data_IF_842374978287
#
_entry.id   IF_842374978287
#
_cell.length_a   1.000
_cell.length_b   1.000
_cell.length_c   1.000
_cell.angle_alpha   90.00
_cell.angle_beta   90.00
_cell.angle_gamma   90.00
#
_symmetry.space_group_name_H-M   'P 1'
#
loop_
_entity.id
_entity.type
_entity.pdbx_description
1 polymer ?
#
# COMPACT_ATOMS: atom_id res chain seq x y z
N UNK A 1 10.31 -0.99 -19.13
CA UNK A 1 11.69 -1.89 -19.27
C UNK A 1 11.24 -2.48 -17.69
N UNK A 2 11.43 -3.91 -17.68
CA UNK A 2 11.30 -3.85 -16.07
C UNK A 2 12.07 -4.35 -15.40
N UNK A 3 12.85 -4.45 -14.15
CA UNK A 3 14.32 -3.67 -13.81
C UNK A 3 15.06 -4.85 -14.02
N UNK A 4 14.89 -5.99 -14.04
CA UNK A 4 15.50 -6.97 -14.07
C UNK A 4 16.34 -7.20 -15.58
N UNK A 5 15.41 -6.93 -16.74
CA UNK A 5 15.93 -6.64 -17.74
C UNK A 5 16.74 -5.75 -17.83
N UNK A 6 16.45 -4.52 -17.37
CA UNK A 6 17.62 -3.13 -17.17
C UNK A 6 18.91 -3.74 -16.75
N UNK A 7 18.50 -4.63 -15.96
CA UNK A 7 20.20 -5.23 -14.93
C UNK A 7 20.79 -5.91 -15.82
N UNK A 8 19.91 -7.15 -16.85
CA UNK A 8 20.63 -7.47 -17.65
C UNK A 8 21.29 -7.12 -18.65
N UNK A 9 20.59 -5.94 -18.98
CA UNK A 9 21.12 -4.93 -20.50
C UNK A 9 22.63 -4.64 -20.14
N UNK A 10 22.68 -4.06 -18.50
CA UNK A 10 23.39 -3.01 -18.51
C UNK A 10 25.11 -4.10 -18.19
N UNK A 11 24.48 -5.39 -17.75
CA UNK A 11 25.81 -6.13 -16.84
C UNK A 11 25.57 -7.12 -18.50
N UNK A 12 25.10 -7.39 -19.68
CA UNK A 12 24.99 -8.41 -20.51
C UNK A 12 26.65 -8.44 -21.19
N UNK A 13 27.62 -9.89 -21.32
CA UNK A 13 28.61 -10.14 -22.18
C UNK A 13 29.65 -9.21 -21.43
N UNK A 14 29.63 -9.00 -19.70
CA UNK A 14 30.34 -8.30 -19.03
C UNK A 14 30.82 -9.15 -17.58
N UNK A 15 32.06 -9.02 -17.10
CA UNK A 15 32.20 -9.34 -15.82
C UNK A 15 31.37 -8.62 -14.85
N UNK A 16 30.82 -9.15 -13.61
CA UNK A 16 30.07 -8.41 -12.67
C UNK A 16 30.91 -7.69 -11.83
N UNK A 17 30.80 -6.07 -11.78
CA UNK A 17 31.48 -5.83 -10.93
C UNK A 17 30.62 -5.27 -9.84
N UNK A 18 31.05 -5.83 -8.77
CA UNK A 18 30.39 -5.79 -7.62
C UNK A 18 30.10 -4.16 -6.72
N UNK A 19 30.45 -3.38 -6.70
CA UNK A 19 29.77 -2.14 -6.51
C UNK A 19 28.95 -1.46 -7.31
N UNK A 20 29.10 -1.96 -8.74
CA UNK A 20 27.94 -1.51 -9.76
C UNK A 20 26.86 -1.55 -9.42
N UNK A 21 26.44 -3.36 -9.34
CA UNK A 21 25.70 -4.02 -9.21
C UNK A 21 24.88 -3.89 -7.44
N UNK A 22 25.85 -3.58 -6.67
CA UNK A 22 24.91 -2.74 -5.16
C UNK A 22 24.58 -1.45 -6.25
N UNK A 23 25.27 -0.56 -6.72
CA UNK A 23 24.39 0.79 -6.94
C UNK A 23 23.20 0.50 -8.01
N UNK A 24 23.04 -0.48 -8.66
CA UNK A 24 21.98 -0.71 -9.67
C UNK A 24 20.91 -1.20 -8.80
N UNK A 25 21.34 -2.59 -7.73
CA UNK A 25 19.85 -2.91 -6.99
C UNK A 25 19.61 -2.01 -6.16
N UNK A 26 20.26 -0.83 -5.33
CA UNK A 26 19.80 0.38 -4.59
C UNK A 26 19.00 1.19 -5.56
N UNK A 27 19.34 1.36 -6.52
CA UNK A 27 18.69 2.12 -7.52
C UNK A 27 17.53 1.75 -8.11
N UNK A 28 17.33 0.46 -8.09
CA UNK A 28 15.87 -0.18 -8.09
C UNK A 28 14.89 0.02 -6.92
N UNK A 29 15.19 0.57 -6.09
CA UNK A 29 14.38 0.79 -4.21
C UNK A 29 14.59 -0.51 -4.07
N UNK A 30 15.59 -2.03 -4.24
CA UNK A 30 15.03 -3.10 -3.28
C UNK A 30 15.47 -2.93 -1.72
N UNK A 31 16.13 -1.61 -1.54
CA UNK A 31 16.71 -1.13 -0.13
C UNK A 31 18.21 -1.94 0.09
N UNK A 32 18.93 -1.13 1.38
CA UNK A 32 19.95 -1.60 1.53
C UNK A 32 20.49 -3.37 2.12
N UNK A 33 19.25 -3.75 2.99
CA UNK A 33 19.31 -5.10 3.80
C UNK A 33 19.04 -6.23 2.51
N UNK A 34 18.03 -5.89 1.84
CA UNK A 34 17.90 -6.97 0.85
C UNK A 34 19.04 -6.56 -0.11
N UNK A 35 19.59 -5.95 -0.82
CA UNK A 35 20.95 -5.55 -1.63
C UNK A 35 21.86 -6.18 -0.87
N UNK A 36 22.35 -6.50 0.47
CA UNK A 36 23.77 -6.64 1.06
C UNK A 36 23.27 -8.49 1.02
N UNK A 37 22.13 -8.72 1.05
CA UNK A 37 22.30 -10.30 1.51
C UNK A 37 22.07 -10.28 -0.03
N UNK A 38 21.59 -10.34 -1.39
CA UNK A 38 21.82 -10.80 -2.16
C UNK A 38 23.28 -10.61 -2.93
N UNK A 39 24.13 -9.39 -2.69
CA UNK A 39 25.40 -9.73 -2.70
C UNK A 39 26.47 -10.71 -2.39
N UNK A 40 26.02 -10.75 -0.53
CA UNK A 40 26.54 -12.04 0.47
C UNK A 40 25.95 -13.66 -0.27
N UNK A 41 25.08 -13.85 -0.82
CA UNK A 41 24.65 -15.09 -1.22
C UNK A 41 25.42 -15.09 -2.53
N UNK A 42 25.75 -14.36 -3.64
CA UNK A 42 26.51 -14.30 -5.00
C UNK A 42 27.74 -15.05 -4.48
N UNK A 43 28.59 -14.06 -3.30
CA UNK A 43 29.48 -14.55 -2.97
C UNK A 43 30.09 -15.67 -2.58
N UNK A 44 28.75 -16.01 -1.94
CA UNK A 44 29.10 -17.22 -1.21
C UNK A 44 29.49 -18.85 -2.07
N UNK A 45 29.05 -18.56 -3.12
CA UNK A 45 29.43 -19.43 -4.06
C UNK A 45 30.60 -19.63 -5.28
N UNK A 46 31.49 -20.85 -4.89
CA UNK A 46 32.55 -21.47 -5.23
C UNK A 46 33.19 -20.87 -6.31
N UNK A 47 32.50 -20.34 -7.47
CA UNK A 47 32.38 -19.56 -8.50
C UNK A 47 31.97 -18.39 -8.36
N UNK A 48 32.15 -17.50 -7.68
CA UNK A 48 31.70 -16.20 -7.99
C UNK A 48 32.56 -15.60 -8.70
N UNK A 49 33.48 -15.77 -9.18
CA UNK A 49 34.44 -14.85 -10.53
C UNK A 49 33.59 -15.02 -11.59
N UNK A 50 32.51 -16.32 -11.92
CA UNK A 50 32.23 -16.51 -13.22
C UNK A 50 30.67 -16.42 -13.18
N UNK A 51 30.53 -15.84 -12.44
CA UNK A 51 28.90 -15.19 -12.03
C UNK A 51 28.62 -14.78 -13.53
N UNK A 52 27.26 -14.90 -14.45
CA UNK A 52 26.95 -14.04 -15.10
C UNK A 52 25.45 -13.55 -14.54
N UNK A 53 25.32 -12.32 -15.13
CA UNK A 53 23.89 -11.47 -14.99
C UNK A 53 22.77 -12.69 -14.58
N UNK A 54 22.33 -13.66 -15.04
CA UNK A 54 21.52 -14.72 -14.74
C UNK A 54 21.88 -15.79 -13.62
N UNK A 55 23.08 -15.12 -13.04
CA UNK A 55 23.00 -16.01 -11.64
C UNK A 55 22.58 -14.96 -10.64
N UNK A 56 22.99 -13.58 -10.47
CA UNK A 56 21.78 -11.97 -9.63
C UNK A 56 20.68 -12.30 -9.99
N UNK A 57 20.00 -12.40 -11.59
CA UNK A 57 18.87 -12.18 -11.62
C UNK A 57 17.97 -13.23 -10.58
N UNK A 58 18.70 -14.70 -10.56
CA UNK A 58 17.84 -15.83 -9.76
C UNK A 58 17.85 -16.04 -8.33
N UNK A 59 19.18 -15.43 -7.86
CA UNK A 59 19.32 -15.21 -6.38
C UNK A 59 18.45 -13.92 -5.71
N UNK A 60 18.47 -13.00 -6.34
CA UNK A 60 17.62 -11.59 -6.39
C UNK A 60 15.86 -12.47 -6.37
N UNK A 61 15.59 -13.32 -7.23
CA UNK A 61 13.74 -13.71 -7.41
C UNK A 61 14.05 -14.71 -6.26
N UNK A 62 14.72 -15.64 -5.56
CA UNK A 62 14.90 -16.25 -4.72
C UNK A 62 14.56 -15.63 -3.23
N UNK A 63 15.35 -14.70 -2.88
CA UNK A 63 15.74 -13.42 -2.39
C UNK A 63 14.06 -12.90 -1.73
N UNK A 64 14.05 -12.12 -2.81
CA UNK A 64 12.29 -11.61 -3.14
C UNK A 64 11.51 -12.70 -2.80
N UNK A 65 11.01 -13.81 -2.94
CA UNK A 65 9.79 -14.52 -2.67
C UNK A 65 9.69 -14.81 -1.55
N UNK A 66 11.03 -14.78 -0.51
CA UNK A 66 10.99 -15.13 0.85
C UNK A 66 10.51 -13.83 1.64
N UNK A 67 10.34 -12.70 0.90
CA UNK A 67 10.06 -11.59 1.53
C UNK A 67 8.43 -11.81 1.17
N UNK A 68 8.08 -11.34 0.07
CA UNK A 68 6.85 -11.50 0.03
C UNK A 68 5.77 -12.96 -0.09
N UNK A 69 4.68 -12.39 0.85
CA UNK A 69 3.36 -13.96 0.62
C UNK A 69 3.21 -14.21 -0.49
N UNK A 70 2.93 -15.25 -0.81
CA UNK A 70 2.20 -15.60 -2.29
C UNK A 70 0.93 -15.18 -2.92
N UNK A 71 0.12 -14.86 -1.61
CA UNK A 71 -1.01 -13.96 -1.80
C UNK A 71 -1.44 -13.26 -0.81
N UNK A 72 -2.21 -12.03 -1.28
CA UNK A 72 -2.42 -11.10 -0.30
C UNK A 72 -3.61 -12.13 0.89
N UNK A 73 -3.60 -11.61 2.12
CA UNK A 73 -4.88 -12.17 3.04
C UNK A 73 -6.16 -11.32 2.64
N UNK A 74 -7.07 -12.34 2.22
CA UNK A 74 -8.42 -11.72 1.86
C UNK A 74 -8.99 -10.58 2.76
N UNK A 75 -9.77 -9.85 2.28
CA UNK A 75 -10.75 -8.83 3.47
C UNK A 75 -11.65 -9.91 3.64
N UNK A 76 -12.41 -9.68 4.82
CA UNK A 76 -13.30 -10.67 5.18
C UNK A 76 -14.31 -9.72 6.14
N UNK A 77 -15.97 -10.17 5.43
CA UNK A 77 -17.15 -9.24 6.41
C UNK A 77 -16.93 -10.04 8.10
N UNK A 78 -17.27 -9.21 8.98
CA UNK A 78 -17.13 -9.36 10.44
C UNK A 78 -18.22 -9.60 11.06
N UNK A 79 -18.65 -11.14 11.42
CA UNK A 79 -19.82 -11.40 11.56
C UNK A 79 -21.01 -9.79 12.58
N UNK A 80 -22.19 -9.71 12.29
CA UNK A 80 -22.78 -8.77 13.30
C UNK A 80 -22.54 -7.17 13.92
N UNK A 81 -20.90 -7.10 12.86
CA UNK A 81 -20.77 -5.73 12.56
C UNK A 81 -19.43 -5.58 11.56
N UNK A 82 -19.68 -3.98 11.37
CA UNK A 82 -18.70 -3.40 10.21
C UNK A 82 -17.27 -3.87 10.23
N UNK A 83 -16.52 -4.24 9.16
CA UNK A 83 -15.13 -4.83 9.03
C UNK A 83 -14.73 -2.99 8.48
N UNK A 84 -14.23 -2.35 9.60
CA UNK A 84 -13.57 -1.03 9.61
C UNK A 84 -12.33 -0.98 9.06
N UNK A 85 -11.99 -0.07 7.90
CA UNK A 85 -11.10 -0.03 6.93
C UNK A 85 -10.18 1.42 7.00
N UNK A 86 -9.41 1.90 7.96
CA UNK A 86 -8.90 3.41 7.91
C UNK A 86 -7.67 3.20 7.01
N UNK A 87 -7.64 3.97 5.80
CA UNK A 87 -6.85 4.00 4.74
C UNK A 87 -6.44 5.76 4.93
N UNK A 88 -5.14 5.45 5.22
CA UNK A 88 -4.52 6.74 5.38
C UNK A 88 -2.99 6.54 4.21
N UNK A 89 -2.10 7.89 4.08
CA UNK A 89 -1.16 7.72 3.19
C UNK A 89 -0.86 9.31 2.75
N UNK A 90 -0.08 9.88 2.35
CA UNK A 90 0.20 11.26 2.12
C UNK A 90 -0.32 11.92 1.07
N UNK A 91 -0.69 13.57 0.77
CA UNK A 91 -1.38 13.78 -0.36
C UNK A 91 -0.45 13.71 -1.98
N UNK A 92 -1.32 13.24 -3.06
CA UNK A 92 -1.25 12.66 -3.79
C UNK A 92 -0.77 11.22 -4.35
N UNK A 93 -0.65 10.01 -3.26
CA UNK A 93 -0.41 8.67 -3.41
C UNK A 93 -1.69 7.83 -4.09
N UNK A 94 -2.71 8.82 -4.28
CA UNK A 94 -3.82 8.08 -4.81
C UNK A 94 -5.22 7.38 -3.46
N UNK A 95 -4.96 7.89 -2.39
CA UNK A 95 -5.99 7.22 -1.38
C UNK A 95 -7.34 7.42 -1.59
N UNK A 96 -7.93 8.47 -2.00
CA UNK A 96 -9.47 8.55 -2.13
C UNK A 96 -9.36 7.68 -3.75
N UNK A 97 -8.61 7.92 -4.52
CA UNK A 97 -9.18 7.14 -5.71
C UNK A 97 -8.49 5.51 -5.22
N UNK A 98 -7.87 4.90 -4.18
CA UNK A 98 -7.70 3.50 -3.74
C UNK A 98 -8.99 3.07 -3.05
N UNK A 99 -9.54 4.33 -1.81
CA UNK A 99 -10.92 3.44 -1.76
C UNK A 99 -11.87 3.60 -2.12
N UNK A 100 -12.05 4.57 -3.16
CA UNK A 100 -13.59 4.48 -4.25
C UNK A 100 -13.09 2.80 -4.94
N UNK A 101 -12.00 2.08 -5.79
CA UNK A 101 -11.65 1.30 -6.34
C UNK A 101 -11.72 -0.46 -5.37
N UNK A 102 -11.55 0.28 -3.69
CA UNK A 102 -11.65 -1.00 -2.84
C UNK A 102 -13.12 -1.22 -2.48
N UNK A 103 -13.48 0.05 -2.74
CA UNK A 103 -15.42 -0.24 -2.59
C UNK A 103 -15.65 -0.81 -3.65
N UNK A 104 -15.54 -0.39 -4.74
CA UNK A 104 -15.67 -1.08 -6.27
C UNK A 104 -15.34 -2.56 -5.91
N UNK A 105 -14.54 -3.01 -5.86
CA UNK A 105 -13.64 -4.53 -5.47
C UNK A 105 -14.79 -5.67 -4.66
N UNK A 106 -14.82 -4.78 -2.99
CA UNK A 106 -15.76 -5.55 -2.43
C UNK A 106 -17.23 -5.70 -2.72
N UNK A 107 -17.82 -4.09 -3.73
CA UNK A 107 -19.36 -4.51 -4.22
C UNK A 107 -19.55 -5.59 -5.27
N UNK A 108 -17.77 -5.85 -6.25
CA UNK A 108 -17.57 -7.27 -6.93
C UNK A 108 -17.88 -8.36 -6.19
N UNK A 109 -17.54 -8.58 -5.22
CA UNK A 109 -17.41 -9.34 -4.01
C UNK A 109 -18.61 -9.58 -3.05
N UNK A 110 -19.90 -9.17 -3.57
CA UNK A 110 -21.47 -8.96 -2.99
C UNK A 110 -21.44 -8.54 -1.90
N UNK A 111 -20.18 -7.77 -1.41
CA UNK A 111 -20.25 -7.07 0.38
C UNK A 111 -21.03 -5.52 -0.07
N UNK A 112 -21.79 -5.08 0.76
CA UNK A 112 -22.19 -3.39 1.28
C UNK A 112 -21.03 -3.42 1.54
N UNK A 113 -21.16 -1.78 1.41
CA UNK A 113 -19.85 -0.45 1.55
C UNK A 113 -20.43 0.71 1.80
N UNK A 114 -20.09 1.01 3.32
CA UNK A 114 -20.00 2.45 3.35
C UNK A 114 -19.07 3.37 3.19
N UNK A 115 -19.09 4.42 2.71
CA UNK A 115 -17.59 5.18 3.06
C UNK A 115 -17.86 6.21 3.64
N UNK A 116 -16.55 7.01 4.59
CA UNK A 116 -16.57 8.14 5.47
C UNK A 116 -15.63 8.91 4.61
N UNK A 117 -16.16 10.39 4.21
CA UNK A 117 -15.32 11.29 3.71
C UNK A 117 -14.70 11.86 4.69
N UNK A 118 -13.54 11.59 5.44
CA UNK A 118 -12.83 12.10 6.73
C UNK A 118 -11.76 12.68 6.47
N UNK A 119 -11.42 13.13 5.19
CA UNK A 119 -10.35 14.02 4.70
C UNK A 119 -11.24 15.40 4.45
N UNK A 120 -11.34 15.99 6.02
CA UNK A 120 -12.62 16.74 5.84
C UNK A 120 -12.14 18.23 5.37
N UNK A 121 -10.98 18.62 5.59
CA UNK A 121 -10.42 19.59 5.18
C UNK A 121 -9.60 20.03 3.75
N UNK A 122 -10.18 19.40 2.42
CA UNK A 122 -10.60 19.13 0.84
C UNK A 122 -11.47 19.12 1.11
N UNK A 123 -11.85 20.06 0.51
CA UNK A 123 -13.55 20.14 -0.22
C UNK A 123 -13.42 18.93 -2.06
N UNK A 124 -12.33 19.28 -2.37
CA UNK A 124 -12.37 18.25 -3.45
C UNK A 124 -12.11 17.51 -3.32
N UNK A 125 -11.52 16.67 -1.76
CA UNK A 125 -11.60 15.40 -1.82
C UNK A 125 -13.17 14.69 -1.67
N UNK A 126 -14.16 15.71 -0.85
CA UNK A 126 -15.11 15.25 -0.25
C UNK A 126 -15.92 14.95 -1.43
N UNK A 127 -16.22 15.65 -2.83
CA UNK A 127 -16.52 15.98 -3.81
C UNK A 127 -16.54 14.31 -4.95
N UNK A 128 -14.96 14.74 -4.78
CA UNK A 128 -14.38 13.38 -6.04
C UNK A 128 -14.81 12.05 -4.92
N UNK A 129 -14.89 11.92 -3.83
CA UNK A 129 -15.18 10.56 -3.47
C UNK A 129 -16.84 10.78 -2.95
N UNK A 130 -17.55 11.46 -3.22
CA UNK A 130 -18.88 11.61 -3.49
C UNK A 130 -19.31 11.06 -4.83
N UNK A 131 -18.55 11.57 -6.11
CA UNK A 131 -18.66 11.31 -7.32
C UNK A 131 -18.04 9.52 -7.58
N UNK A 132 -17.54 9.01 -6.37
CA UNK A 132 -17.40 8.13 -7.13
C UNK A 132 -18.39 7.08 -6.12
N UNK A 133 -18.85 7.48 -4.92
CA UNK A 133 -19.98 7.18 -4.20
C UNK A 133 -21.14 6.56 -5.44
N UNK A 134 -21.46 7.83 -5.71
CA UNK A 134 -22.92 8.01 -6.70
C UNK A 134 -22.41 6.39 -7.50
N UNK A 135 -21.69 7.04 -8.39
CA UNK A 135 -21.08 6.21 -9.41
C UNK A 135 -21.10 4.10 -9.56
N UNK A 136 -20.85 4.24 -7.86
CA UNK A 136 -20.55 3.00 -7.56
C UNK A 136 -22.27 2.54 -6.88
N UNK A 137 -23.00 3.24 -6.75
CA UNK A 137 -24.02 3.17 -5.77
C UNK A 137 -23.85 2.96 -4.36
N UNK A 138 -23.11 3.49 -3.60
CA UNK A 138 -22.73 3.37 -2.47
C UNK A 138 -22.81 4.52 -1.67
N UNK A 139 -23.41 4.47 -0.07
CA UNK A 139 -23.52 5.78 0.61
C UNK A 139 -22.38 6.02 1.09
N UNK A 140 -22.22 7.43 1.71
CA UNK A 140 -21.52 8.01 1.76
C UNK A 140 -21.80 8.95 2.95
N UNK A 141 -20.71 8.85 4.28
CA UNK A 141 -20.99 9.84 5.08
C UNK A 141 -20.13 10.86 5.18
N UNK A 142 -20.45 12.20 5.27
CA UNK A 142 -19.92 13.23 5.11
C UNK A 142 -20.36 14.43 5.90
N UNK A 143 -19.31 15.72 6.56
CA UNK A 143 -19.51 16.37 7.40
C UNK A 143 -19.27 17.74 6.42
N UNK A 144 -19.38 18.41 7.60
CA UNK A 144 -19.26 20.25 6.89
C UNK A 144 -17.62 19.90 6.53
N UNK A 145 -17.36 21.54 5.74
CA UNK A 145 -15.79 21.25 5.53
C UNK A 145 -14.90 21.76 6.96
N UNK A 146 -13.90 21.52 7.31
CA UNK A 146 -13.26 21.19 8.59
C UNK A 146 -14.26 20.89 9.79
N UNK A 147 -15.11 19.92 9.53
CA UNK A 147 -15.51 18.98 10.17
C UNK A 147 -14.89 17.98 11.14
N UNK A 148 -14.77 17.55 12.60
CA UNK A 148 -13.82 16.61 13.16
C UNK A 148 -14.01 15.37 12.62
N UNK A 149 -13.15 15.12 11.89
CA UNK A 149 -12.77 13.46 11.06
C UNK A 149 -13.13 12.32 12.15
N UNK A 150 -12.88 12.44 13.60
CA UNK A 150 -13.12 11.50 14.54
C UNK A 150 -14.07 11.66 14.69
N UNK A 151 -15.16 12.40 14.96
CA UNK A 151 -16.42 12.86 15.16
C UNK A 151 -16.96 11.70 14.02
N UNK A 152 -16.95 12.26 12.66
CA UNK A 152 -17.30 11.91 11.38
C UNK A 152 -17.17 10.82 11.56
N UNK A 153 -16.05 10.08 11.34
CA UNK A 153 -15.62 8.07 11.42
C UNK A 153 -16.57 7.46 12.51
N UNK A 154 -16.89 8.09 13.85
CA UNK A 154 -17.67 7.88 14.80
C UNK A 154 -19.53 7.64 14.19
N UNK A 155 -19.95 8.64 13.65
CA UNK A 155 -21.43 8.41 12.87
C UNK A 155 -21.28 7.79 12.13
N UNK A 156 -19.98 7.55 11.13
CA UNK A 156 -20.26 6.37 10.01
C UNK A 156 -20.05 5.02 10.52
N UNK A 157 -19.42 4.65 11.69
CA UNK A 157 -19.76 3.44 12.36
C UNK A 157 -20.83 3.20 13.08
N UNK A 158 -21.24 3.79 13.61
CA UNK A 158 -22.66 4.01 14.10
C UNK A 158 -23.72 3.34 13.14
N UNK A 159 -23.86 4.51 11.96
CA UNK A 159 -24.42 4.40 10.72
C UNK A 159 -24.06 2.86 10.04
N UNK A 160 -23.23 2.17 9.87
CA UNK A 160 -22.48 0.86 9.41
C UNK A 160 -23.32 0.13 10.34
N UNK A 161 -23.16 -0.06 11.37
CA UNK A 161 -23.76 -0.85 12.30
C UNK A 161 -24.91 -1.24 12.13
N UNK A 162 -25.79 0.03 12.66
CA UNK A 162 -27.37 0.08 12.21
C UNK A 162 -28.02 -0.26 11.18
N UNK A 163 -26.94 -0.29 9.68
CA UNK A 163 -27.68 -0.66 8.30
C UNK A 163 -26.89 -2.42 7.63
N UNK A 164 -26.49 -3.07 9.05
CA UNK A 164 -25.86 -4.13 8.42
C UNK A 164 -24.97 -3.92 7.65
N UNK A 165 -23.79 -2.98 7.57
CA UNK A 165 -23.06 -2.89 6.24
C UNK A 165 -21.63 -3.68 6.94
N UNK A 166 -21.02 -4.34 5.62
CA UNK A 166 -20.12 -5.49 5.69
C UNK A 166 -18.64 -4.32 6.27
N UNK A 167 -18.57 -3.26 5.25
CA UNK A 167 -17.32 -2.72 5.21
C UNK A 167 -17.78 -1.47 5.15
N UNK A 168 -17.09 -0.73 6.53
CA UNK A 168 -17.03 0.99 6.29
C UNK A 168 -15.21 1.44 6.02
N UNK A 169 -15.48 1.39 5.02
CA UNK A 169 -13.93 2.57 4.62
C UNK A 169 -14.24 3.85 4.88
N UNK A 170 -12.64 4.66 5.84
CA UNK A 170 -12.30 5.88 6.04
C UNK A 170 -11.58 6.31 5.03
N UNK A 171 -11.66 7.36 4.10
CA UNK A 171 -10.69 8.33 3.38
C UNK A 171 -10.35 8.91 4.27
N UNK A 172 -8.95 9.21 4.40
CA UNK A 172 -8.15 10.58 5.57
C UNK A 172 -7.50 11.44 5.16
N UNK A 173 -7.33 12.74 5.97
CA UNK A 173 -6.43 13.23 5.23
C UNK A 173 -4.90 12.79 5.47
N UNK A 174 -4.22 13.51 3.75
CA UNK A 174 -2.67 13.11 4.23
C UNK A 174 -1.65 14.45 3.82
N UNK A 175 -2.05 15.48 5.11
CA UNK A 175 -1.33 16.79 4.73
C UNK A 175 0.11 16.45 5.50
N UNK A 176 1.83 16.07 5.02
CA UNK A 176 2.44 15.91 5.64
C UNK A 176 3.62 16.88 6.33
N UNK A 177 3.06 18.00 5.64
CA UNK A 177 3.88 19.18 5.89
C UNK A 177 3.57 19.84 7.05
N UNK A 178 2.67 19.48 7.29
CA UNK A 178 2.12 18.88 9.21
C UNK A 178 2.50 17.73 10.11
N UNK A 179 3.51 16.80 10.15
CA UNK A 179 3.51 15.76 10.14
C UNK A 179 2.68 15.39 11.78
N UNK A 180 3.36 16.28 12.57
CA UNK A 180 2.48 16.26 13.69
C UNK A 180 1.16 16.16 14.23
N UNK A 181 0.69 17.51 13.52
CA UNK A 181 -0.90 17.37 13.18
C UNK A 181 -1.57 16.17 12.54
N UNK A 182 -1.18 15.92 11.47
CA UNK A 182 -1.50 14.73 10.71
C UNK A 182 -1.45 13.35 11.53
N UNK A 183 -0.35 13.04 11.91
CA UNK A 183 -0.21 11.57 12.86
C UNK A 183 -1.20 11.93 14.44
N UNK A 184 -1.17 12.80 14.90
CA UNK A 184 -2.40 12.98 15.96
C UNK A 184 -4.01 13.19 15.33
N UNK A 185 -3.83 13.51 14.69
CA UNK A 185 -5.42 13.32 14.09
C UNK A 185 -5.81 12.16 13.89
N UNK A 186 -5.10 11.00 13.11
CA UNK A 186 -5.25 9.54 12.74
C UNK A 186 -5.26 8.65 13.75
N UNK A 187 -4.27 9.36 14.74
CA UNK A 187 -4.36 8.58 16.10
C UNK A 187 -5.93 8.77 16.71
N UNK A 188 -6.42 9.99 16.67
CA UNK A 188 -7.54 10.07 17.30
C UNK A 188 -8.49 9.79 16.85
N UNK A 189 -8.39 9.71 15.27
CA UNK A 189 -9.75 8.53 14.57
C UNK A 189 -9.59 7.45 14.92
N UNK A 190 -8.48 6.52 15.26
CA UNK A 190 -8.15 5.40 15.14
C UNK A 190 -8.55 5.50 17.04
N UNK A 191 -8.44 6.09 17.85
CA UNK A 191 -9.12 5.63 19.22
C UNK A 191 -10.57 5.87 19.36
N UNK A 192 -11.25 6.69 18.23
CA UNK A 192 -12.00 7.04 18.34
C UNK A 192 -12.77 5.85 17.88
N UNK A 193 -12.93 5.14 16.99
CA UNK A 193 -13.11 4.05 16.30
C UNK A 193 -13.44 3.01 17.07
N UNK A 194 -11.89 2.66 18.14
CA UNK A 194 -12.19 1.65 19.33
C UNK A 194 -13.01 2.63 20.37
N UNK A 195 -13.93 3.32 20.51
CA UNK A 195 -14.71 3.13 21.51
C UNK A 195 -15.88 2.71 20.79
N UNK A 196 -16.24 2.50 19.56
CA UNK A 196 -17.55 2.03 19.16
C UNK A 196 -17.04 0.15 19.32
N UNK A 197 -16.08 -0.33 18.56
CA UNK A 197 -15.64 -1.65 18.97
C UNK A 197 -14.16 -1.80 19.21
N UNK A 198 -13.45 -2.37 20.29
CA UNK A 198 -12.12 -2.22 20.67
C UNK A 198 -11.51 -2.95 20.02
N UNK A 199 -11.74 -3.61 19.10
CA UNK A 199 -11.21 -4.42 17.75
C UNK A 199 -10.95 -3.43 16.31
N UNK A 200 -11.85 -2.10 16.37
CA UNK A 200 -11.54 -1.33 15.33
C UNK A 200 -10.55 -0.25 15.36
N UNK A 201 -10.12 0.32 14.11
CA UNK A 201 -10.33 -0.34 13.09
C UNK A 201 -9.57 -1.94 12.57
N UNK A 202 -10.60 -3.21 12.09
CA UNK A 202 -9.46 -3.92 11.81
C UNK A 202 -8.26 -3.82 10.61
N UNK A 203 -9.26 -2.98 10.26
CA UNK A 203 -7.22 -2.87 9.01
C UNK A 203 -7.21 -1.34 8.91
N UNK A 204 -5.97 -0.95 8.71
CA UNK A 204 -5.11 0.29 8.50
C UNK A 204 -3.96 -0.01 7.36
N UNK A 205 -4.36 0.73 6.44
CA UNK A 205 -4.01 0.46 5.14
C UNK A 205 -2.99 1.57 4.78
N UNK A 206 -2.10 1.49 4.21
CA UNK A 206 -1.25 2.57 3.77
C UNK A 206 -1.06 2.90 2.69
N UNK A 207 -1.33 3.73 1.85
CA UNK A 207 -1.47 4.09 0.57
C UNK A 207 -0.32 4.58 0.04
N UNK A 208 0.86 3.64 -0.74
CA UNK A 208 2.03 4.06 -1.20
C UNK A 208 2.03 4.24 -2.75
N UNK A 209 2.89 5.72 -3.10
CA UNK A 209 2.86 5.74 -4.56
C UNK A 209 4.38 5.09 -4.53
N UNK A 210 4.45 3.97 -5.73
CA UNK A 210 5.77 2.88 -6.11
C UNK A 210 6.53 4.05 -6.61
N UNK A 211 6.04 5.45 -7.52
CA UNK A 211 7.18 6.37 -7.81
C UNK A 211 8.10 7.15 -6.81
N UNK A 212 8.19 7.16 -5.60
CA UNK A 212 8.49 8.13 -4.51
C UNK A 212 9.43 7.57 -4.40
N UNK A 213 10.03 5.59 -4.34
CA UNK A 213 11.09 5.56 -4.15
C UNK A 213 11.36 5.35 -2.76
N UNK A 214 12.34 5.68 -1.96
CA UNK A 214 13.40 5.47 -0.57
C UNK A 214 12.41 6.13 -0.29
N UNK A 215 11.88 7.68 -0.56
CA UNK A 215 10.91 8.00 0.55
C UNK A 215 9.48 7.40 1.07
N UNK A 216 8.65 6.38 0.47
CA UNK A 216 7.62 5.48 0.45
C UNK A 216 8.09 4.97 1.91
N UNK A 217 9.27 4.45 1.94
CA UNK A 217 9.67 3.68 2.75
C UNK A 217 9.91 4.54 4.56
N UNK A 218 10.27 5.34 4.24
CA UNK A 218 10.22 6.67 4.81
C UNK A 218 9.05 7.13 5.96
N UNK A 219 8.17 7.34 4.69
CA UNK A 219 6.96 7.60 5.25
C UNK A 219 6.21 6.50 5.73
N UNK A 220 6.55 5.26 5.49
CA UNK A 220 5.74 3.49 6.16
C UNK A 220 6.24 3.42 7.38
N UNK A 221 7.61 4.17 7.63
CA UNK A 221 8.04 4.12 9.09
C UNK A 221 6.83 4.56 10.12
N UNK A 222 7.12 5.98 9.46
CA UNK A 222 6.33 7.16 10.67
C UNK A 222 4.61 6.52 10.92
N UNK A 223 4.01 6.38 9.79
CA UNK A 223 3.13 5.90 9.94
C UNK A 223 2.66 4.25 10.40
N UNK A 224 3.71 3.28 10.32
CA UNK A 224 3.63 2.01 11.32
C UNK A 224 3.32 2.52 12.67
N UNK A 225 4.61 3.14 12.59
CA UNK A 225 5.16 3.90 14.15
C UNK A 225 3.77 4.61 14.95
N UNK A 226 3.19 5.02 14.28
CA UNK A 226 2.06 6.30 14.81
C UNK A 226 0.50 5.07 15.32
N UNK A 227 0.71 4.18 13.93
CA UNK A 227 -1.45 3.68 13.78
C UNK A 227 -0.86 1.90 14.16
N UNK A 228 0.32 1.80 13.37
CA UNK A 228 0.52 0.17 13.62
C UNK A 228 -0.21 -0.48 12.48
N UNK A 229 -0.06 -0.12 11.62
CA UNK A 229 -0.49 -0.36 10.19
C UNK A 229 -0.31 -2.26 9.72
N UNK A 230 -1.34 -2.52 9.67
CA UNK A 230 -1.81 -3.67 8.72
C UNK A 230 -1.60 -4.35 7.36
N UNK A 231 -1.98 -3.25 6.06
CA UNK A 231 -1.69 -3.59 5.31
C UNK A 231 -1.20 -2.36 4.53
N UNK A 232 -0.84 -2.39 3.25
CA UNK A 232 -0.45 -1.56 2.12
C UNK A 232 -1.13 -1.94 1.13
N UNK A 233 -1.31 -0.25 0.50
CA UNK A 233 -2.46 -0.39 -1.46
C UNK A 233 -0.79 0.20 -2.10
N UNK A 234 -0.39 -0.69 -2.72
CA UNK A 234 0.81 0.41 -3.72
C UNK A 234 -0.07 1.06 -5.07
N UNK A 235 0.14 1.83 -5.56
CA UNK A 235 -0.18 2.66 -6.70
C UNK A 235 0.72 2.99 -7.63
N UNK A 236 0.29 3.22 -8.95
CA UNK A 236 1.47 3.56 -9.75
C UNK A 236 2.66 2.67 -10.03
N UNK A 237 2.30 1.48 -10.22
CA UNK A 237 2.97 0.42 -10.65
C UNK A 237 3.09 0.55 -12.48
N UNK A 238 2.35 0.70 -13.34
CA UNK A 238 2.32 1.10 -14.41
C UNK A 238 3.52 1.89 -14.93
N UNK A 239 3.81 2.96 -14.19
CA UNK A 239 5.02 3.42 -14.55
C UNK A 239 6.45 3.56 -14.40
N UNK A 240 6.57 2.98 -13.48
CA UNK A 240 7.94 3.14 -12.73
C UNK A 240 9.07 2.34 -12.96
N UNK A 241 8.48 1.21 -13.20
CA UNK A 241 9.64 -0.04 -12.85
C UNK A 241 10.15 0.02 -11.63
N UNK A 242 10.07 0.67 -10.90
CA UNK A 242 10.40 0.84 -9.17
C UNK A 242 8.81 0.19 -8.19
N UNK A 243 8.89 -1.40 -8.41
CA UNK A 243 8.22 -2.44 -7.62
C UNK A 243 9.40 -2.70 -6.21
N UNK A 244 10.58 -2.43 -6.43
CA UNK A 244 11.15 -2.40 -5.66
C UNK A 244 11.41 -2.36 -3.89
N UNK A 245 10.38 -1.10 -3.77
CA UNK A 245 9.81 -0.57 -2.99
C UNK A 245 8.77 -0.89 -1.96
N UNK A 246 8.36 -1.69 -2.88
CA UNK A 246 7.11 -2.68 -2.03
C UNK A 246 8.03 -3.68 -1.37
N UNK A 247 9.24 -4.24 -1.91
CA UNK A 247 9.74 -5.37 -1.29
C UNK A 247 10.16 -5.42 0.38
N UNK A 248 11.22 -3.56 -0.63
CA UNK A 248 11.46 -3.26 0.93
C UNK A 248 10.79 -2.89 2.01
N UNK A 249 9.94 -2.07 2.03
CA UNK A 249 8.53 -1.87 2.94
C UNK A 249 8.44 -3.27 3.30
N UNK A 250 8.09 -4.54 2.61
CA UNK A 250 7.73 -5.72 3.62
C UNK A 250 8.72 -6.11 4.02
N UNK A 251 9.94 -6.08 3.49
CA UNK A 251 11.24 -6.84 4.53
C UNK A 251 11.70 -5.87 5.98
N UNK A 252 11.23 -4.80 5.89
CA UNK A 252 12.07 -4.13 7.55
C UNK A 252 10.62 -4.17 7.96
N UNK A 253 9.66 -3.70 7.97
CA UNK A 253 8.24 -3.37 8.52
C UNK A 253 7.54 -4.38 8.78
N UNK A 254 7.70 -5.67 7.87
CA UNK A 254 7.14 -7.20 8.02
C UNK A 254 5.25 -6.83 7.83
N UNK A 255 4.97 -5.98 7.03
CA UNK A 255 3.56 -5.29 6.67
C UNK A 255 3.51 -5.98 5.06
N UNK A 256 2.23 -6.81 5.12
CA UNK A 256 2.00 -7.20 3.43
C UNK A 256 1.05 -6.33 2.92
N UNK A 257 2.12 -5.98 1.31
CA UNK A 257 1.40 -5.63 0.57
C UNK A 257 -0.32 -6.23 0.13
N UNK A 258 -1.62 -5.66 0.28
CA UNK A 258 -2.65 -6.14 -0.01
C UNK A 258 -3.56 -6.03 -1.21
N UNK A 259 -3.20 -4.98 -1.75
CA UNK A 259 -3.28 -4.45 -3.30
C UNK A 259 -2.79 -3.84 -3.88
N UNK A 260 -3.06 -3.89 -5.09
CA UNK A 260 -2.09 -2.84 -6.05
C UNK A 260 -2.99 -2.26 -7.24
N UNK A 261 -2.66 -1.24 -7.34
CA UNK A 261 -3.02 -0.27 -8.41
C UNK A 261 -2.55 -0.05 -9.87
N UNK A 262 -2.74 -0.36 -10.49
CA UNK A 262 -1.34 -0.43 -12.18
C UNK A 262 -2.38 0.41 -12.89
N UNK A 263 -2.71 1.07 -12.44
CA UNK A 263 -3.58 2.45 -13.46
C UNK A 263 -4.55 3.40 -13.35
N UNK A 264 -5.47 4.21 -14.11
CA UNK A 264 -5.83 5.42 -13.58
C UNK A 264 -7.89 4.70 -13.59
N UNK A 265 -7.50 3.53 -14.07
CA UNK A 265 -9.05 3.45 -14.38
C UNK A 265 -9.72 2.34 -12.88
N UNK A 266 -11.14 2.22 -12.65
CA UNK A 266 -11.44 1.31 -11.94
C UNK A 266 -10.93 0.01 -11.35
N UNK A 267 -11.00 -0.59 -12.71
CA UNK A 267 -10.75 -2.11 -12.82
C UNK A 267 -9.18 -2.49 -12.98
N UNK A 268 -8.25 -1.14 -12.65
CA UNK A 268 -7.05 -1.20 -12.56
C UNK A 268 -6.65 -1.57 -10.97
N UNK A 269 -7.11 -2.51 -10.27
CA UNK A 269 -6.86 -2.66 -8.77
C UNK A 269 -7.43 -3.91 -8.73
N UNK A 270 -6.54 -5.07 -8.05
CA UNK A 270 -6.73 -6.15 -7.67
C UNK A 270 -6.13 -6.23 -6.58
N UNK A 271 -6.29 -7.81 -5.55
CA UNK A 271 -5.27 -7.98 -4.53
C UNK A 271 -4.03 -8.20 -5.00
N UNK A 272 -3.08 -8.08 -4.23
CA UNK A 272 -1.84 -8.26 -4.68
C UNK A 272 -1.34 -10.15 -4.29
N UNK A 273 -0.60 -10.62 -5.63
CA UNK A 273 -0.18 -12.00 -5.69
C UNK A 273 1.28 -11.56 -6.57
N UNK A 274 2.25 -12.27 -4.99
CA UNK A 274 3.52 -12.17 -5.31
C UNK A 274 4.29 -12.88 -6.72
N UNK A 275 3.74 -13.74 -6.96
CA UNK A 275 4.06 -14.40 -8.67
C UNK A 275 4.02 -13.47 -10.01
N UNK A 276 2.57 -12.55 -9.89
CA UNK A 276 2.51 -12.19 -10.65
C UNK A 276 3.12 -10.74 -10.93
N UNK A 277 3.66 -10.30 -9.52
CA UNK A 277 4.34 -9.08 -9.24
C UNK A 277 5.39 -9.11 -9.49
N UNK A 278 6.24 -10.50 -8.81
CA UNK A 278 7.68 -10.99 -9.19
C UNK A 278 7.60 -11.20 -10.96
N UNK A 279 6.96 -11.42 -11.44
CA UNK A 279 6.98 -11.77 -12.83
C UNK A 279 6.53 -10.59 -14.25
N UNK A 280 6.25 -9.42 -13.51
CA UNK A 280 5.83 -7.83 -13.83
C UNK A 280 6.96 -7.23 -13.87
N UNK A 281 7.52 -7.47 -12.46
CA UNK A 281 8.49 -6.16 -11.82
C UNK A 281 9.97 -6.91 -12.61
N UNK A 282 9.93 -8.24 -12.59
CA UNK A 282 10.85 -8.93 -12.52
C UNK A 282 11.40 -9.62 -14.21
#
# INVERSE_FOLDING_TARGET
MKFLEALAQQFAGKPIDWDELEHALIRADLGVALTTRIIAKLQEREAWSLLGIQDVIKVAREEIAKILPVKAKPLQPISGKPNVILVAGVNGTGKTTSVAKLAHYLKQHRHTVLLAAADTFRAAAIEQLGVWANRLGVEMVQGQYGADPAALCYDAYQKAAKDKTDFLLCDTAGRLHTKSNLMAELQKVKRTLSKNDSTAPHEILLVVDATTGGNALSQAREFHQALGLTGLIVTKLDGSGKGGIVVAIQDELKISTRFIGTGERIENFAPFDAREFVAEML
#
